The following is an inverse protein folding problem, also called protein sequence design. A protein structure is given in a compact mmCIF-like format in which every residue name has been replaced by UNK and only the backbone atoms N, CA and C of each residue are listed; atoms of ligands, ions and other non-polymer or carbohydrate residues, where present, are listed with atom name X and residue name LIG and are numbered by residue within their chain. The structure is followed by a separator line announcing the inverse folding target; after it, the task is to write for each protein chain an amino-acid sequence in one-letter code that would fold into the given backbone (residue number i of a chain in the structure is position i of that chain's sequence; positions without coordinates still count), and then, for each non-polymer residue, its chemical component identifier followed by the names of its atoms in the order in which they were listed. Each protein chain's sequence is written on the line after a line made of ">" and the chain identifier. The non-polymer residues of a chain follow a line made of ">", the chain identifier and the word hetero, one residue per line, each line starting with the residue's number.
data_IF_163156974667
#
_entry.id   IF_163156974667
#
_cell.length_a   1.000
_cell.length_b   1.000
_cell.length_c   1.000
_cell.angle_alpha   90.00
_cell.angle_beta   90.00
_cell.angle_gamma   90.00
#
_symmetry.space_group_name_H-M   'P 1'
#
loop_
_entity.id
_entity.type
_entity.pdbx_description
1 polymer ?
#
# COMPACT_ATOMS: atom_id res chain seq x y z
N UNK A 1 3.81 -8.52 19.74
CA UNK A 1 3.96 -7.52 18.38
C UNK A 1 5.41 -8.01 17.76
N UNK A 2 5.00 -7.97 16.64
CA UNK A 2 6.78 -7.90 16.00
C UNK A 2 7.19 -6.96 15.87
N UNK A 3 8.69 -6.49 16.26
CA UNK A 3 9.21 -5.63 15.83
C UNK A 3 9.06 -5.14 14.31
N UNK A 4 9.17 -3.94 14.08
CA UNK A 4 9.42 -4.09 12.68
C UNK A 4 10.11 -3.03 13.13
N UNK A 5 11.52 -3.65 12.10
CA UNK A 5 12.36 -2.89 11.99
C UNK A 5 12.57 -2.09 10.51
N UNK A 6 12.64 -0.62 10.75
CA UNK A 6 12.67 0.24 10.13
C UNK A 6 14.03 0.79 9.80
N UNK A 7 14.62 1.03 8.53
CA UNK A 7 15.92 1.43 8.65
C UNK A 7 15.85 3.31 9.20
N UNK A 8 17.37 3.40 9.91
CA UNK A 8 17.00 4.89 10.85
C UNK A 8 17.74 5.76 9.47
N UNK A 9 16.10 6.63 9.36
CA UNK A 9 16.49 7.82 8.64
C UNK A 9 16.22 8.89 9.06
N UNK A 10 17.41 9.89 9.44
CA UNK A 10 17.26 10.98 10.05
C UNK A 10 16.69 11.80 8.92
N UNK A 11 16.02 12.69 9.35
CA UNK A 11 15.07 13.37 8.90
C UNK A 11 16.71 14.48 8.09
N UNK A 12 16.56 14.55 6.34
CA UNK A 12 17.63 15.49 5.87
C UNK A 12 16.92 16.33 5.13
N UNK A 13 17.80 17.66 4.67
CA UNK A 13 17.27 18.58 3.83
C UNK A 13 18.28 18.45 3.02
N UNK A 14 18.05 18.18 1.55
CA UNK A 14 19.07 17.97 0.91
C UNK A 14 17.95 19.07 -0.03
N UNK A 15 18.42 20.14 0.04
CA UNK A 15 18.55 21.41 -1.40
C UNK A 15 16.85 21.44 -1.74
N UNK A 16 16.54 21.99 -0.51
CA UNK A 16 14.82 21.72 -0.36
C UNK A 16 13.77 20.98 -0.53
N UNK A 17 14.79 19.84 -0.10
CA UNK A 17 13.77 18.47 -0.22
C UNK A 17 14.16 18.23 1.17
N UNK A 18 13.23 17.76 2.09
CA UNK A 18 12.95 17.02 3.48
C UNK A 18 12.39 15.48 3.38
N UNK A 19 13.33 14.63 3.39
CA UNK A 19 12.97 13.31 3.37
C UNK A 19 13.21 12.52 4.73
N UNK A 20 11.89 12.27 5.10
CA UNK A 20 11.66 11.46 6.34
C UNK A 20 10.96 9.81 6.27
N UNK A 21 11.01 9.19 7.13
CA UNK A 21 9.86 7.60 7.03
C UNK A 21 8.60 8.75 7.73
N UNK A 22 7.45 7.71 7.15
CA UNK A 22 6.40 7.51 7.28
C UNK A 22 6.28 6.43 8.61
N UNK A 23 5.13 6.91 9.48
CA UNK A 23 5.05 6.06 10.68
C UNK A 23 4.32 4.66 9.91
N UNK A 24 5.39 3.44 10.55
CA UNK A 24 4.30 1.97 9.97
C UNK A 24 2.92 2.05 9.51
N UNK A 25 2.60 1.63 8.52
CA UNK A 25 1.34 1.75 8.38
C UNK A 25 0.98 0.09 7.94
N UNK A 26 -0.51 -0.21 7.48
CA UNK A 26 -0.74 -1.64 7.32
C UNK A 26 -0.45 -1.90 5.56
N UNK A 27 -0.37 -2.72 4.94
CA UNK A 27 0.18 -2.87 3.87
C UNK A 27 -0.52 -4.27 3.29
N UNK A 28 -1.93 -4.53 2.28
CA UNK A 28 -1.79 -5.66 1.99
C UNK A 28 -2.15 -5.71 0.69
N UNK A 29 -1.45 -6.47 -0.24
CA UNK A 29 -1.88 -7.21 -1.38
C UNK A 29 -2.99 -7.80 -1.93
N UNK A 30 -3.60 -6.99 -2.78
CA UNK A 30 -4.93 -8.02 -3.49
C UNK A 30 -4.45 -8.34 -4.72
N UNK A 31 -4.10 -9.61 -4.94
CA UNK A 31 -4.79 -10.11 -6.82
C UNK A 31 -6.10 -10.66 -6.66
N UNK A 32 -6.52 -10.72 -7.92
CA UNK A 32 -8.01 -10.94 -8.72
C UNK A 32 -8.50 -10.16 -10.03
N UNK A 33 -9.26 -10.56 -11.03
CA UNK A 33 -9.95 -10.64 -12.17
C UNK A 33 -11.16 -10.12 -11.90
N UNK A 34 -12.31 -11.01 -11.06
CA UNK A 34 -13.22 -10.97 -11.94
C UNK A 34 -14.45 -9.87 -11.05
N UNK A 35 -15.67 -9.45 -12.15
CA UNK A 35 -16.11 -8.56 -11.31
C UNK A 35 -16.66 -9.30 -9.43
N UNK A 36 -16.35 -10.16 -9.31
CA UNK A 36 -16.79 -10.53 -8.12
C UNK A 36 -16.04 -9.72 -6.68
N UNK A 37 -14.75 -10.25 -7.30
CA UNK A 37 -13.46 -10.02 -6.66
C UNK A 37 -13.52 -8.08 -6.60
N UNK A 38 -13.60 -7.68 -7.57
CA UNK A 38 -13.95 -5.79 -7.37
C UNK A 38 -15.01 -5.89 -6.71
N UNK A 39 -16.15 -6.19 -6.37
CA UNK A 39 -17.57 -6.16 -5.66
C UNK A 39 -17.24 -6.02 -4.33
N UNK A 40 -16.35 -7.63 -4.34
CA UNK A 40 -16.26 -8.15 -2.37
C UNK A 40 -15.26 -7.06 -2.00
N UNK A 41 -13.86 -6.86 -2.56
CA UNK A 41 -12.74 -5.73 -2.55
C UNK A 41 -13.03 -4.42 -1.77
N UNK A 42 -13.86 -3.91 -2.70
CA UNK A 42 -14.10 -2.61 -2.46
C UNK A 42 -15.74 -2.52 -1.56
N UNK A 43 -16.51 -3.60 -1.53
CA UNK A 43 -17.48 -3.81 -0.05
C UNK A 43 -16.45 -3.28 1.18
N UNK A 44 -15.41 -3.87 1.21
CA UNK A 44 -14.72 -4.51 2.37
C UNK A 44 -14.24 -2.98 2.69
N UNK A 45 -13.71 -2.56 1.65
CA UNK A 45 -12.72 -0.96 1.26
C UNK A 45 -13.51 0.35 1.27
N UNK A 46 -14.70 -0.01 1.13
CA UNK A 46 -15.56 1.31 0.92
C UNK A 46 -15.15 2.12 -0.60
N UNK A 47 -14.74 1.57 -1.49
CA UNK A 47 -13.92 2.26 -2.85
C UNK A 47 -13.73 1.33 -3.47
N UNK A 48 -13.61 2.15 -5.01
CA UNK A 48 -13.50 1.39 -6.16
C UNK A 48 -12.24 0.58 -6.50
N UNK A 49 -11.82 -0.24 -7.04
CA UNK A 49 -10.32 -0.54 -7.12
C UNK A 49 -9.39 0.07 -8.30
N UNK A 50 -8.87 1.49 -8.68
CA UNK A 50 -8.70 1.66 -9.56
C UNK A 50 -8.23 0.68 -10.77
N UNK A 51 -8.43 0.75 -11.99
CA UNK A 51 -8.47 -0.11 -13.06
C UNK A 51 -7.75 0.72 -14.27
N UNK A 52 -6.80 1.85 -13.95
CA UNK A 52 -6.05 2.52 -14.85
C UNK A 52 -4.57 2.21 -14.44
N UNK A 53 -3.90 2.28 -15.17
CA UNK A 53 -2.37 1.87 -14.88
C UNK A 53 -1.98 3.13 -14.31
N UNK A 54 -1.28 2.91 -13.30
CA UNK A 54 -0.73 4.04 -12.22
C UNK A 54 -1.64 5.07 -11.64
N UNK A 55 -2.30 4.84 -11.39
CA UNK A 55 -3.81 5.49 -10.46
C UNK A 55 -4.10 4.50 -8.79
N UNK A 56 -4.80 5.49 -8.39
CA UNK A 56 -4.67 5.33 -7.07
C UNK A 56 -6.45 5.41 -6.58
N UNK A 57 -7.18 4.48 -5.96
CA UNK A 57 -8.35 5.81 -5.50
C UNK A 57 -8.09 5.33 -3.83
N UNK A 58 -9.07 5.88 -3.34
CA UNK A 58 -9.29 6.51 -1.78
C UNK A 58 -10.56 6.37 -1.39
N UNK A 59 -10.80 6.30 0.21
CA UNK A 59 -11.97 5.96 0.70
C UNK A 59 -11.48 6.75 2.17
N UNK A 60 -12.59 7.40 2.87
CA UNK A 60 -12.05 7.53 4.51
C UNK A 60 -10.78 7.08 5.33
N UNK A 61 -10.88 6.10 5.10
CA UNK A 61 -9.79 4.95 6.00
C UNK A 61 -8.23 4.54 4.54
N UNK A 62 -8.80 3.89 3.71
CA UNK A 62 -8.27 3.24 2.68
C UNK A 62 -7.57 3.80 1.61
N UNK A 63 -6.67 3.54 1.21
CA UNK A 63 -6.15 3.82 -0.19
C UNK A 63 -5.46 2.33 -1.13
N UNK A 64 -5.86 2.32 -2.12
CA UNK A 64 -5.78 1.61 -2.83
C UNK A 64 -4.75 2.34 -4.02
N UNK A 65 -3.32 1.54 -4.69
CA UNK A 65 -2.82 1.69 -5.78
C UNK A 65 -2.82 0.78 -6.42
N UNK A 66 -3.57 0.86 -7.97
CA UNK A 66 -2.65 0.04 -8.75
C UNK A 66 -1.68 -0.63 -9.12
N UNK A 67 -1.55 -1.73 -9.13
CA UNK A 67 0.65 -2.33 -9.18
C UNK A 67 0.34 -3.16 -10.63
N UNK A 68 -0.65 -3.79 -11.51
CA UNK A 68 -1.02 -4.57 -12.70
C UNK A 68 -2.13 -4.35 -13.08
N UNK A 69 -2.80 -5.00 -14.23
CA UNK A 69 -4.40 -5.35 -13.85
C UNK A 69 -5.32 -5.86 -13.03
N UNK A 70 -4.33 -6.95 -12.68
CA UNK A 70 -4.81 -7.93 -11.68
C UNK A 70 -4.24 -7.80 -10.23
N UNK A 71 -3.48 -6.76 -9.65
CA UNK A 71 -2.85 -6.29 -8.45
C UNK A 71 -3.03 -5.33 -8.07
N UNK A 72 -2.99 -4.93 -7.11
CA UNK A 72 -3.60 -3.39 -6.26
C UNK A 72 -2.69 -3.87 -4.57
N UNK A 73 -2.00 -2.92 -4.34
CA UNK A 73 -1.53 -2.62 -3.28
C UNK A 73 -2.51 -1.33 -2.00
N UNK A 74 -2.86 -1.79 -0.73
CA UNK A 74 -4.08 -1.56 -0.23
C UNK A 74 -3.24 -1.11 0.93
N UNK A 75 -3.16 0.02 1.54
CA UNK A 75 -2.71 0.86 2.69
C UNK A 75 -3.36 0.92 3.85
N UNK A 76 -3.16 1.40 4.75
CA UNK A 76 -3.96 2.31 5.94
C UNK A 76 -2.81 2.16 7.15
N UNK A 77 -3.89 3.37 8.04
CA UNK A 77 -3.10 3.28 9.29
C UNK A 77 -3.98 1.87 10.14
N UNK A 78 -2.60 1.22 11.07
CA UNK A 78 -3.08 0.11 11.14
C UNK A 78 -3.88 -0.44 12.40
N UNK A 79 -4.96 0.55 13.16
CA UNK A 79 -5.22 0.34 14.75
C UNK A 79 -5.74 -1.70 14.21
N UNK A 80 -6.40 -1.17 13.30
CA UNK A 80 -7.48 -2.72 13.24
C UNK A 80 -6.76 -3.73 12.02
N UNK A 81 -5.61 -3.50 11.96
CA UNK A 81 -4.83 -4.87 10.36
C UNK A 81 -5.84 -5.70 10.96
N UNK A 82 -5.26 -6.68 11.80
CA UNK A 82 -5.80 -7.93 11.50
C UNK A 82 -7.32 -8.29 11.33
N UNK A 83 -8.52 -7.32 12.10
CA UNK A 83 -9.72 -7.01 11.13
C UNK A 83 -10.32 -7.24 9.85
N UNK A 84 -9.03 -6.22 9.51
CA UNK A 84 -9.92 -5.51 7.83
C UNK A 84 -8.61 -6.75 7.23
N UNK A 85 -7.82 -7.45 7.49
CA UNK A 85 -6.95 -8.68 6.92
C UNK A 85 -7.99 -9.47 6.60
N UNK A 86 -8.61 -10.00 7.73
CA UNK A 86 -9.73 -10.90 8.01
C UNK A 86 -10.73 -11.06 7.52
N UNK A 87 -11.53 -9.77 7.54
CA UNK A 87 -12.62 -9.55 6.42
C UNK A 87 -12.37 -9.57 4.84
N UNK A 88 -11.37 -9.09 4.41
CA UNK A 88 -10.74 -9.26 3.36
C UNK A 88 -10.55 -10.64 2.78
N UNK A 89 -9.88 -11.28 3.72
CA UNK A 89 -9.43 -12.43 3.81
C UNK A 89 -10.92 -13.21 3.29
N UNK A 90 -11.91 -13.52 4.23
CA UNK A 90 -13.34 -13.98 4.26
C UNK A 90 -13.96 -13.40 2.90
N UNK A 91 -13.80 -12.53 2.50
CA UNK A 91 -15.24 -12.13 1.02
C UNK A 91 -14.05 -12.97 0.01
N UNK A 92 -12.98 -12.33 -0.08
CA UNK A 92 -12.17 -12.89 -1.37
C UNK A 92 -11.61 -14.50 -1.58
N UNK A 93 -11.35 -15.26 -0.09
CA UNK A 93 -11.33 -16.55 -0.60
C UNK A 93 -12.92 -17.25 -1.11
N UNK A 94 -13.84 -16.59 -1.04
CA UNK A 94 -14.75 -17.26 -1.58
C UNK A 94 -15.02 -16.98 -3.18
N UNK A 95 -14.07 -16.06 -3.82
CA UNK A 95 -13.80 -16.00 -4.79
C UNK A 95 -12.43 -16.45 -6.00
N UNK A 96 -13.06 -17.21 -7.10
CA UNK A 96 -12.13 -17.88 -7.39
C UNK A 96 -10.92 -16.87 -8.35
N UNK A 97 -9.56 -17.97 -8.19
CA UNK A 97 -8.17 -16.73 -8.23
C UNK A 97 -8.41 -15.47 -7.54
N UNK A 98 -8.62 -15.37 -6.77
CA UNK A 98 -8.57 -13.95 -5.68
C UNK A 98 -7.42 -14.10 -4.17
N UNK A 99 -6.85 -13.47 -4.26
CA UNK A 99 -5.45 -13.41 -3.35
C UNK A 99 -5.50 -12.06 -2.59
N UNK A 100 -5.07 -12.59 -0.69
CA UNK A 100 -5.02 -11.19 0.42
C UNK A 100 -3.81 -11.39 0.64
N UNK A 101 -2.67 -11.12 0.81
CA UNK A 101 -1.38 -11.50 1.53
C UNK A 101 -1.19 -9.64 2.60
N UNK A 102 -0.80 -10.13 3.67
CA UNK A 102 -0.01 -9.07 4.60
C UNK A 102 1.38 -8.69 4.28
N UNK A 103 1.37 -7.40 3.66
CA UNK A 103 2.88 -7.08 3.12
C UNK A 103 3.21 -6.23 4.27
N UNK A 104 2.59 -5.54 5.33
CA UNK A 104 3.23 -4.74 6.21
C UNK A 104 4.66 -4.37 6.07
N UNK A 105 5.22 -5.67 6.54
CA UNK A 105 7.19 -6.30 6.77
C UNK A 105 7.84 -6.06 5.64
N UNK A 106 7.06 -5.79 4.27
CA UNK A 106 8.22 -5.70 3.10
C UNK A 106 8.30 -4.73 2.54
N UNK A 107 7.57 -3.45 3.20
CA UNK A 107 7.21 -2.15 2.21
C UNK A 107 7.68 -1.00 3.17
N UNK A 108 8.41 0.27 3.10
CA UNK A 108 8.36 1.18 4.08
C UNK A 108 8.26 2.38 3.16
N UNK A 109 7.53 3.28 3.72
CA UNK A 109 6.93 4.50 3.24
C UNK A 109 8.29 5.73 3.51
N UNK A 110 8.39 6.70 2.63
CA UNK A 110 9.57 7.23 2.91
C UNK A 110 8.70 8.69 2.09
N UNK A 111 8.62 10.02 2.87
CA UNK A 111 8.24 11.14 2.67
C UNK A 111 8.69 12.39 2.03
N UNK A 112 8.73 12.85 0.71
CA UNK A 112 9.48 13.63 0.10
C UNK A 112 8.69 14.78 -0.09
N UNK A 113 9.07 15.79 0.82
CA UNK A 113 8.75 17.09 1.15
C UNK A 113 9.75 18.63 0.45
N UNK A 114 9.18 19.27 -0.04
CA UNK A 114 10.09 20.23 -0.82
C UNK A 114 9.75 20.64 -2.17
N UNK A 115 10.25 22.47 -2.70
CA UNK A 115 10.23 22.70 -3.92
C UNK A 115 10.37 21.99 -4.55
N UNK A 116 11.66 21.04 -4.46
CA UNK A 116 12.76 20.27 -5.62
C UNK A 116 12.12 18.52 -5.51
N UNK A 117 10.92 18.45 -5.10
CA UNK A 117 10.70 16.99 -4.95
C UNK A 117 10.57 16.63 -5.93
N UNK A 118 10.00 17.00 -7.42
CA UNK A 118 9.89 16.35 -8.57
C UNK A 118 11.13 16.14 -8.75
N UNK A 119 12.32 16.94 -8.81
CA UNK A 119 13.53 16.41 -9.30
C UNK A 119 14.32 15.36 -8.74
N UNK A 120 13.51 14.75 -7.82
CA UNK A 120 14.50 13.49 -7.23
C UNK A 120 13.45 12.31 -7.47
N UNK A 121 11.73 12.17 -8.05
CA UNK A 121 10.95 11.23 -8.12
C UNK A 121 11.76 10.19 -9.33
N UNK A 122 12.87 10.50 -9.75
CA UNK A 122 13.07 9.27 -10.93
C UNK A 122 14.07 8.55 -9.68
N UNK A 123 14.65 8.95 -8.64
CA UNK A 123 15.48 7.99 -7.85
C UNK A 123 14.39 7.23 -7.43
N UNK A 124 15.00 5.57 -7.53
CA UNK A 124 14.72 4.40 -7.17
C UNK A 124 14.94 4.26 -5.46
N UNK A 125 14.51 4.09 -4.56
CA UNK A 125 14.64 4.20 -3.05
C UNK A 125 14.60 2.38 -2.99
N UNK A 126 15.48 1.56 -2.66
CA UNK A 126 15.17 0.14 -2.69
C UNK A 126 14.89 0.14 -0.93
N UNK A 127 13.37 -0.57 -0.89
CA UNK A 127 13.07 -0.46 0.65
C UNK A 127 13.16 -2.21 1.04
N UNK A 128 13.74 -2.69 0.61
CA UNK A 128 13.68 -4.81 0.42
C UNK A 128 15.23 -4.39 -0.27
N UNK A 129 15.96 -6.11 0.14
CA UNK A 129 16.99 -6.64 -0.94
C UNK A 129 15.86 -7.19 -1.91
N UNK A 130 16.13 -6.52 -3.17
CA UNK A 130 15.56 -7.32 -4.36
C UNK A 130 16.36 -8.23 -5.10
N UNK A 131 15.67 -8.94 -4.92
CA UNK A 131 15.82 -10.06 -5.82
C UNK A 131 16.10 -10.26 -7.29
#
# INVERSE_FOLDING_TARGET
>A
MLDTHYPQITDNKLNDVEISLQEPISKINLRGKSKEFFAKAGKVLSLILPNEANTSSFSENFNAIWLSPDEWMVYFKNDDEKVIFNKLYSEISKVNYGSVTDISDQWICINLNGSKTVSYTHLTLPTSPHV
#
